data_IF_092425132197
#
_entry.id   IF_092425132197
#
_cell.length_a   1.000
_cell.length_b   1.000
_cell.length_c   1.000
_cell.angle_alpha   90.00
_cell.angle_beta   90.00
_cell.angle_gamma   90.00
#
_symmetry.space_group_name_H-M   'P 1'
#
loop_
_entity.id
_entity.type
_entity.pdbx_description
1 polymer ?
#
# COMPACT_ATOMS: atom_id res chain seq x y z
N UNK A 1 -3.22 -17.67 -21.23
CA UNK A 1 -3.95 -17.01 -19.91
C UNK A 1 -2.53 -16.64 -19.05
N UNK A 2 -1.86 -15.06 -19.58
CA UNK A 2 -1.11 -14.61 -18.59
C UNK A 2 -1.34 -14.33 -17.22
N UNK A 3 -1.10 -14.80 -16.02
CA UNK A 3 -1.79 -14.14 -14.78
C UNK A 3 -1.34 -12.67 -14.61
N UNK A 4 -2.15 -11.79 -14.55
CA UNK A 4 -2.15 -10.30 -14.36
C UNK A 4 -2.78 -9.92 -13.05
N UNK A 5 -1.51 -9.54 -11.90
CA UNK A 5 -1.52 -8.87 -10.96
C UNK A 5 -1.91 -7.71 -10.76
N UNK A 6 -2.08 -7.05 -9.95
CA UNK A 6 -2.73 -5.48 -9.75
C UNK A 6 -1.10 -4.82 -8.21
N UNK A 7 -0.83 -4.25 -8.84
CA UNK A 7 0.61 -2.88 -8.44
C UNK A 7 -0.45 -1.73 -7.88
N UNK A 8 -0.81 -1.28 -6.58
CA UNK A 8 -1.51 -0.42 -5.85
C UNK A 8 -0.42 0.40 -4.88
N UNK A 9 0.57 1.40 -5.94
CA UNK A 9 0.76 2.57 -4.79
C UNK A 9 0.23 4.14 -4.42
N UNK A 10 0.00 3.82 -3.39
CA UNK A 10 -0.45 5.26 -2.65
C UNK A 10 0.56 5.77 -1.75
N UNK A 11 0.67 7.40 -2.19
CA UNK A 11 1.39 7.94 -1.65
C UNK A 11 0.69 9.28 -1.00
N UNK A 12 0.27 9.41 0.15
CA UNK A 12 -0.01 10.25 1.19
C UNK A 12 1.05 11.05 2.00
N UNK A 13 0.34 12.09 1.31
CA UNK A 13 1.46 13.52 1.30
C UNK A 13 0.45 14.52 2.68
N UNK A 14 1.46 13.80 4.06
CA UNK A 14 0.79 15.26 5.09
C UNK A 14 1.91 15.71 5.39
N UNK A 15 1.74 17.28 4.94
CA UNK A 15 3.35 18.15 4.87
C UNK A 15 2.64 18.71 6.47
N UNK A 16 2.19 18.31 7.79
CA UNK A 16 1.87 19.27 8.62
C UNK A 16 0.64 20.32 8.20
N UNK A 17 -0.12 20.50 9.38
CA UNK A 17 -1.14 21.08 10.25
C UNK A 17 -1.76 22.26 8.90
N UNK A 18 -2.77 21.92 7.95
CA UNK A 18 -4.00 22.53 7.60
C UNK A 18 -4.33 22.03 6.49
N UNK A 19 -5.76 21.66 7.26
CA UNK A 19 -7.57 21.26 6.69
C UNK A 19 -6.99 20.43 5.31
N UNK A 20 -5.85 19.76 4.71
CA UNK A 20 -6.12 19.12 3.08
C UNK A 20 -5.22 18.34 3.53
N UNK A 21 -5.36 16.55 3.49
CA UNK A 21 -4.71 15.77 2.97
C UNK A 21 -4.33 15.53 1.54
N UNK A 22 -3.39 15.28 1.02
CA UNK A 22 -2.88 14.84 -0.26
C UNK A 22 -3.04 13.63 -0.59
N UNK A 23 -4.21 12.72 -1.08
CA UNK A 23 -3.45 11.58 -1.17
C UNK A 23 -3.40 11.14 -2.76
N UNK A 24 -2.14 10.48 -3.57
CA UNK A 24 -2.35 10.17 -4.85
C UNK A 24 -1.94 8.42 -4.48
N UNK A 25 -2.99 8.12 -5.50
CA UNK A 25 -2.99 6.56 -6.15
C UNK A 25 -2.88 6.72 -7.13
N UNK A 26 -2.06 5.78 -7.36
CA UNK A 26 -1.68 5.06 -8.49
C UNK A 26 -1.89 3.75 -8.99
N UNK A 27 -2.91 3.15 -9.72
CA UNK A 27 -3.32 1.40 -10.26
C UNK A 27 -2.34 1.05 -11.60
N UNK A 28 -1.66 0.30 -11.49
CA UNK A 28 -1.11 -0.47 -12.35
C UNK A 28 -1.31 -1.68 -12.19
N UNK A 29 -1.95 -2.42 -13.31
CA UNK A 29 -2.97 -3.25 -13.79
C UNK A 29 -1.71 -3.96 -14.46
N UNK A 30 -2.12 -5.29 -14.94
CA UNK A 30 -1.11 -5.64 -15.78
C UNK A 30 0.25 -6.45 -15.52
N UNK A 31 0.51 -6.08 -14.27
CA UNK A 31 2.00 -6.69 -13.83
C UNK A 31 2.18 -8.06 -13.69
N UNK A 32 3.35 -8.64 -14.19
CA UNK A 32 3.60 -9.83 -13.89
C UNK A 32 4.01 -9.96 -12.63
N UNK A 33 2.91 -10.72 -11.51
CA UNK A 33 3.45 -10.75 -9.81
C UNK A 33 3.24 -12.14 -10.15
N UNK A 34 4.21 -13.17 -9.63
CA UNK A 34 4.23 -14.83 -8.94
C UNK A 34 4.65 -14.60 -7.50
N UNK A 35 3.33 -14.72 -6.72
CA UNK A 35 3.86 -15.14 -5.22
C UNK A 35 3.72 -16.60 -5.04
N UNK A 36 4.69 -16.65 -4.80
CA UNK A 36 5.02 -18.17 -3.93
C UNK A 36 5.21 -19.23 -5.25
N UNK A 37 5.44 -18.33 -6.27
CA UNK A 37 6.06 -19.28 -7.44
C UNK A 37 4.22 -19.66 -8.29
N UNK A 38 2.96 -19.35 -7.39
CA UNK A 38 1.66 -20.18 -8.15
C UNK A 38 1.23 -18.21 -8.71
N UNK A 39 0.89 -18.63 -9.85
CA UNK A 39 0.14 -17.52 -10.42
C UNK A 39 -1.07 -17.25 -10.65
N UNK A 40 -1.68 -17.34 -9.74
CA UNK A 40 -3.18 -16.97 -9.25
C UNK A 40 -3.18 -15.20 -9.21
N UNK A 41 -4.15 -14.66 -9.04
CA UNK A 41 -4.44 -13.14 -8.92
C UNK A 41 -3.42 -12.89 -7.48
N UNK A 42 -2.90 -11.91 -7.43
CA UNK A 42 -1.84 -11.32 -6.49
C UNK A 42 -1.73 -9.43 -6.42
N UNK A 43 -1.86 -8.95 -5.36
CA UNK A 43 -2.03 -7.26 -5.35
C UNK A 43 -0.77 -7.21 -4.42
N UNK A 44 -0.26 -6.40 -4.89
CA UNK A 44 0.67 -5.65 -3.72
C UNK A 44 0.45 -3.72 -3.75
N UNK A 45 0.50 -3.75 -2.18
CA UNK A 45 0.06 -2.13 -1.95
C UNK A 45 1.43 -1.60 -1.75
N UNK A 46 1.95 -0.52 -1.83
CA UNK A 46 3.06 0.50 -1.44
C UNK A 46 2.08 1.62 -0.39
N UNK A 47 2.47 1.73 0.64
CA UNK A 47 1.96 3.31 1.17
C UNK A 47 3.00 4.14 1.76
N UNK A 48 3.14 4.90 1.16
CA UNK A 48 4.27 6.10 1.54
C UNK A 48 3.61 6.90 2.55
N UNK A 49 3.97 7.35 3.75
CA UNK A 49 3.09 8.18 4.77
C UNK A 49 3.97 9.29 5.14
N UNK A 50 3.79 10.66 5.18
CA UNK A 50 5.00 11.48 6.09
C UNK A 50 4.62 11.65 7.22
N UNK A 51 4.85 10.55 7.97
CA UNK A 51 4.24 10.22 9.18
C UNK A 51 2.90 9.87 10.12
N UNK A 52 2.50 9.48 11.08
CA UNK A 52 1.07 9.46 11.68
C UNK A 52 0.90 7.92 11.24
N UNK A 53 1.63 7.27 10.93
CA UNK A 53 1.40 5.62 10.83
C UNK A 53 1.52 5.19 12.10
N UNK A 54 0.80 4.77 13.02
CA UNK A 54 1.04 3.74 14.02
C UNK A 54 0.91 2.39 13.74
N UNK A 55 1.19 1.19 14.90
CA UNK A 55 1.57 -0.30 14.43
C UNK A 55 -0.62 -0.55 14.50
N UNK A 56 -0.96 0.32 14.87
CA UNK A 56 -3.14 0.01 15.05
C UNK A 56 -3.40 0.12 13.69
N UNK A 57 -3.08 1.80 13.31
CA UNK A 57 -3.46 1.87 11.98
C UNK A 57 -3.32 1.42 10.81
N UNK A 58 -1.78 0.68 11.15
CA UNK A 58 -1.30 0.01 9.79
C UNK A 58 -2.08 -1.18 9.93
N UNK A 59 -2.42 -2.13 10.69
CA UNK A 59 -3.54 -3.04 11.05
C UNK A 59 -4.85 -2.94 9.86
N UNK A 60 -5.57 -1.97 10.66
CA UNK A 60 -6.66 -1.17 9.98
C UNK A 60 -6.43 -0.87 8.69
N UNK A 61 -5.40 -0.47 7.97
CA UNK A 61 -5.40 0.00 6.87
C UNK A 61 -5.41 -1.70 5.86
N UNK A 62 -4.47 -2.71 6.37
CA UNK A 62 -4.15 -3.81 5.46
C UNK A 62 -5.08 -4.44 5.96
N UNK A 63 -5.89 -4.16 6.74
CA UNK A 63 -7.35 -5.25 6.83
C UNK A 63 -8.32 -4.35 5.46
N UNK A 64 -9.01 -2.69 5.65
CA UNK A 64 -9.69 -2.55 4.82
C UNK A 64 -9.54 -2.35 3.45
N UNK A 65 -7.96 -1.73 3.08
CA UNK A 65 -7.59 -2.25 1.70
C UNK A 65 -7.73 -3.72 1.09
N UNK A 66 -7.46 -4.75 1.91
CA UNK A 66 -7.34 -6.14 1.80
C UNK A 66 -8.98 -6.61 1.44
N UNK A 67 -9.94 -5.81 2.02
CA UNK A 67 -11.44 -5.79 2.33
C UNK A 67 -11.81 -5.67 0.61
N UNK A 68 -11.52 -4.57 0.43
CA UNK A 68 -11.58 -3.61 -0.77
C UNK A 68 -11.06 -4.74 -2.05
N UNK A 69 -10.31 -4.83 -2.11
CA UNK A 69 -9.66 -5.63 -2.97
C UNK A 69 -10.56 -7.38 -2.83
N UNK A 70 -10.83 -7.76 -2.20
CA UNK A 70 -11.59 -9.02 -2.19
C UNK A 70 -12.76 -8.94 -2.41
N UNK A 71 -13.46 -8.21 -2.33
CA UNK A 71 -14.77 -7.54 -2.65
C UNK A 71 -14.93 -6.79 -4.53
N UNK A 72 -14.01 -6.17 -4.47
CA UNK A 72 -14.12 -5.71 -5.82
C UNK A 72 -13.14 -6.69 -6.91
N UNK A 73 -12.08 -7.09 -6.54
CA UNK A 73 -11.62 -7.84 -7.69
C UNK A 73 -11.13 -9.38 -7.44
N UNK A 74 -12.08 -9.89 -6.38
CA UNK A 74 -11.31 -10.94 -5.94
C UNK A 74 -10.76 -11.61 -5.35
N UNK A 75 -9.81 -10.81 -5.14
CA UNK A 75 -8.51 -11.06 -4.73
C UNK A 75 -8.59 -11.62 -3.32
N UNK A 76 -7.59 -12.96 -3.00
CA UNK A 76 -7.68 -13.47 -1.19
C UNK A 76 -6.78 -12.36 -0.76
N UNK A 77 -7.18 -12.14 0.37
CA UNK A 77 -6.57 -11.22 1.31
C UNK A 77 -5.02 -12.27 1.89
N UNK A 78 -5.11 -13.55 1.57
CA UNK A 78 -3.58 -14.22 1.76
C UNK A 78 -3.23 -13.72 0.55
N UNK A 79 -3.22 -13.61 -0.50
CA UNK A 79 -2.23 -13.27 -1.97
C UNK A 79 -1.67 -11.86 -2.05
N UNK A 80 -2.24 -10.86 -1.02
CA UNK A 80 -2.37 -9.74 -0.71
C UNK A 80 -1.33 -8.91 0.28
N UNK A 81 -0.03 -8.21 -0.43
CA UNK A 81 0.80 -7.54 0.80
C UNK A 81 1.30 -6.06 0.60
N UNK A 82 1.00 -5.32 1.50
CA UNK A 82 0.90 -4.07 2.05
C UNK A 82 3.16 -3.67 2.52
N UNK A 83 3.08 -3.02 2.03
CA UNK A 83 4.24 -2.08 2.26
C UNK A 83 4.11 -0.80 2.71
N UNK A 84 4.53 -0.53 4.19
CA UNK A 84 4.04 0.92 4.74
C UNK A 84 5.21 1.43 5.02
N UNK A 85 5.42 2.29 4.65
CA UNK A 85 6.53 3.35 4.39
C UNK A 85 6.36 4.67 5.35
N UNK A 86 7.11 4.89 6.81
CA UNK A 86 6.77 6.46 7.09
C UNK A 86 8.08 7.30 6.83
N UNK A 87 7.97 8.64 5.93
CA UNK A 87 8.85 9.45 5.25
C UNK A 87 9.63 9.95 6.71
N UNK A 88 8.93 10.06 8.16
CA UNK A 88 9.36 11.22 9.04
C UNK A 88 9.92 10.70 9.92
N UNK A 89 10.09 8.84 9.86
CA UNK A 89 11.48 8.24 10.43
C UNK A 89 12.74 8.56 9.63
N UNK A 90 12.65 9.10 8.42
CA UNK A 90 14.25 9.17 7.74
C UNK A 90 14.51 10.72 7.57
N UNK A 91 13.75 11.41 8.24
CA UNK A 91 14.78 12.67 9.14
C UNK A 91 16.00 12.29 10.26
N UNK A 92 16.75 11.79 9.28
CA UNK A 92 18.24 12.08 9.54
C UNK A 92 18.17 13.13 11.06
N UNK A 93 18.49 12.77 11.91
CA UNK A 93 19.30 13.31 13.10
C UNK A 93 21.04 13.77 12.21
N UNK A 94 20.65 14.97 11.41
CA UNK A 94 21.83 15.91 11.22
C UNK A 94 22.49 16.37 12.36
N UNK A 95 23.22 15.92 13.39
CA UNK A 95 23.69 16.28 14.56
C UNK A 95 24.57 16.99 13.52
N UNK A 96 24.48 18.75 13.76
CA UNK A 96 25.37 19.80 13.91
C UNK A 96 26.34 20.00 14.62
#
# INVERSE_FOLDING_TARGET
>A
MGCRGIVICCVVLCSDCTRNSFVMVILKGSVPISFEGNKEAAAYAEIVSMGGINSEVKKKLIYDIGTILQSNLSIPRTRFFLKVFDTTLFRTKSNL
#
